data_IF_502955729471
#
_entry.id   IF_502955729471
#
_cell.length_a   1.000
_cell.length_b   1.000
_cell.length_c   1.000
_cell.angle_alpha   90.00
_cell.angle_beta   90.00
_cell.angle_gamma   90.00
#
_symmetry.space_group_name_H-M   'P 1'
#
loop_
_entity.id
_entity.type
_entity.pdbx_description
1 polymer ?
#
# COMPACT_ATOMS: atom_id res chain seq x y z
N UNK A 1 -0.03 15.29 -2.80
CA UNK A 1 -0.90 16.16 -4.06
C UNK A 1 -0.47 15.42 -5.41
N UNK A 2 0.48 13.92 -5.24
CA UNK A 2 0.42 13.50 -6.42
C UNK A 2 -0.58 12.62 -7.06
N UNK A 3 -1.51 12.47 -6.04
CA UNK A 3 -2.66 11.43 -7.34
C UNK A 3 -3.45 12.60 -8.19
N UNK A 4 -3.62 13.54 -7.09
CA UNK A 4 -4.14 14.76 -8.06
C UNK A 4 -3.57 15.41 -9.25
N UNK A 5 -2.17 15.50 -8.81
CA UNK A 5 -1.55 16.36 -10.16
C UNK A 5 -1.67 14.96 -11.26
N UNK A 6 -1.44 13.93 -11.30
CA UNK A 6 -1.45 12.42 -11.95
C UNK A 6 0.17 12.96 -13.11
N UNK A 7 -0.19 11.63 -13.91
CA UNK A 7 0.87 11.69 -14.83
C UNK A 7 0.66 11.66 -16.45
N UNK A 8 0.94 12.06 -16.96
CA UNK A 8 0.66 12.01 -18.16
C UNK A 8 0.58 13.76 -19.40
N UNK A 9 0.48 13.70 -20.61
CA UNK A 9 0.39 14.65 -20.96
C UNK A 9 -1.79 14.84 -21.20
N UNK A 10 -1.47 16.76 -20.81
CA UNK A 10 -2.64 17.36 -21.29
C UNK A 10 -3.67 16.74 -22.45
N UNK A 11 -4.68 16.01 -22.32
CA UNK A 11 -5.36 15.65 -23.60
C UNK A 11 -5.57 17.13 -24.54
N UNK A 12 -5.81 18.25 -23.97
CA UNK A 12 -5.44 19.19 -25.18
C UNK A 12 -4.65 20.49 -24.50
N UNK A 13 -3.60 20.54 -25.24
CA UNK A 13 -2.26 21.45 -24.26
C UNK A 13 -2.33 22.58 -23.65
N UNK A 14 -3.81 23.39 -24.44
CA UNK A 14 -3.79 24.67 -24.01
C UNK A 14 -5.59 24.58 -23.68
N UNK A 15 -5.98 23.85 -23.51
CA UNK A 15 -7.43 24.18 -22.29
C UNK A 15 -7.32 24.24 -21.36
N UNK A 16 -7.02 25.07 -20.19
CA UNK A 16 -7.35 24.80 -18.79
C UNK A 16 -8.34 24.96 -18.15
N UNK A 17 -9.90 24.90 -19.05
CA UNK A 17 -11.01 24.84 -18.34
C UNK A 17 -11.58 23.13 -18.47
N UNK A 18 -10.60 22.59 -18.66
CA UNK A 18 -10.58 21.13 -18.59
C UNK A 18 -11.39 20.37 -17.26
N UNK A 19 -12.01 19.78 -17.06
CA UNK A 19 -12.57 19.50 -15.62
C UNK A 19 -11.72 17.80 -15.64
N UNK A 20 -10.85 17.76 -14.77
CA UNK A 20 -10.44 16.27 -14.41
C UNK A 20 -11.64 15.10 -13.80
N UNK A 21 -11.08 14.25 -13.88
CA UNK A 21 -11.93 13.39 -13.01
C UNK A 21 -11.68 13.65 -11.60
N UNK A 22 -12.48 13.19 -10.81
CA UNK A 22 -12.39 13.68 -9.14
C UNK A 22 -10.93 12.01 -8.68
N UNK A 23 -10.41 12.49 -7.99
CA UNK A 23 -8.72 11.74 -7.55
C UNK A 23 -9.39 10.13 -7.22
N UNK A 24 -8.16 9.55 -7.22
CA UNK A 24 -8.54 8.19 -6.31
C UNK A 24 -8.85 8.27 -4.83
N UNK A 25 -8.25 9.31 -4.37
CA UNK A 25 -8.13 9.50 -3.29
C UNK A 25 -8.77 11.04 -2.49
N UNK A 26 -9.53 11.36 -1.97
CA UNK A 26 -9.64 13.04 -1.99
C UNK A 26 -8.51 13.81 -0.77
N UNK A 27 -8.21 14.45 -1.00
CA UNK A 27 -7.08 15.57 -0.53
C UNK A 27 -7.24 15.25 0.78
N UNK A 28 -8.65 15.35 2.19
CA UNK A 28 -8.60 14.97 3.16
C UNK A 28 -8.61 13.36 3.64
N UNK A 29 -8.36 12.71 2.73
CA UNK A 29 -8.05 11.56 3.22
C UNK A 29 -6.44 11.19 2.98
N UNK A 30 -5.57 11.90 2.45
CA UNK A 30 -4.16 12.36 2.25
C UNK A 30 -3.62 13.01 3.24
N UNK A 31 -2.82 11.88 3.92
CA UNK A 31 -1.47 12.58 4.97
C UNK A 31 -0.68 12.62 4.60
N UNK A 32 0.13 13.90 4.79
CA UNK A 32 1.62 13.77 4.49
C UNK A 32 2.93 13.97 5.53
N UNK A 33 3.96 13.18 5.64
CA UNK A 33 4.65 12.80 6.91
C UNK A 33 6.10 13.39 6.66
N UNK A 34 6.53 13.97 7.32
CA UNK A 34 8.14 14.46 7.14
C UNK A 34 9.07 13.11 7.08
N UNK A 35 9.96 13.03 6.48
CA UNK A 35 11.15 11.87 6.34
C UNK A 35 11.33 12.33 4.87
N UNK A 36 13.07 11.82 4.71
CA UNK A 36 13.92 11.75 3.14
C UNK A 36 14.65 10.85 3.46
N UNK A 37 14.80 9.93 2.37
CA UNK A 37 15.52 8.97 1.75
C UNK A 37 16.00 9.76 0.15
N UNK A 38 17.01 9.53 -0.29
CA UNK A 38 17.75 9.95 -1.45
C UNK A 38 17.51 8.97 -2.83
N UNK A 39 18.23 9.53 -3.91
CA UNK A 39 18.43 8.26 -4.91
C UNK A 39 19.17 7.64 -4.55
N UNK A 40 20.00 7.77 -3.28
CA UNK A 40 21.18 6.31 -3.25
C UNK A 40 21.16 5.37 -2.38
N UNK A 41 19.63 5.47 -1.67
CA UNK A 41 19.32 5.44 -0.40
C UNK A 41 19.85 5.57 0.87
N UNK A 42 20.14 6.92 0.81
CA UNK A 42 20.80 7.25 2.23
C UNK A 42 19.25 7.98 2.95
N UNK A 43 19.45 7.89 4.15
CA UNK A 43 18.15 8.69 4.76
C UNK A 43 18.76 10.40 5.29
N UNK A 44 18.34 11.05 4.55
CA UNK A 44 18.58 12.58 4.58
C UNK A 44 17.89 13.23 5.78
N UNK A 45 16.75 12.79 6.00
CA UNK A 45 15.95 13.44 7.04
C UNK A 45 15.10 11.91 7.68
N UNK A 46 15.40 12.03 8.65
CA UNK A 46 14.72 11.19 9.34
C UNK A 46 12.88 10.79 9.64
N UNK A 47 12.29 9.70 9.57
CA UNK A 47 10.96 9.55 9.68
C UNK A 47 10.31 10.53 10.96
N UNK A 48 9.45 11.36 10.24
CA UNK A 48 8.69 12.23 11.83
C UNK A 48 7.15 10.88 12.39
N UNK A 49 8.04 10.07 13.01
CA UNK A 49 6.37 8.87 13.96
C UNK A 49 5.82 9.59 14.38
N UNK A 50 5.83 11.44 14.98
CA UNK A 50 5.21 12.27 15.43
C UNK A 50 4.22 12.17 14.32
N UNK A 51 4.17 12.72 13.31
CA UNK A 51 2.97 13.21 12.27
C UNK A 51 2.30 11.69 11.47
N UNK A 52 3.18 10.79 11.82
CA UNK A 52 2.29 9.66 11.59
C UNK A 52 1.35 9.10 12.30
N UNK A 53 1.82 9.23 13.35
CA UNK A 53 0.47 8.90 14.81
C UNK A 53 -0.51 9.82 15.13
N UNK A 54 -0.22 11.02 14.39
CA UNK A 54 -1.21 12.27 14.30
C UNK A 54 -1.62 11.90 12.74
N UNK A 55 -1.78 11.69 11.68
CA UNK A 55 -1.96 11.02 10.56
C UNK A 55 -3.11 9.96 10.73
N UNK A 56 -2.43 8.64 11.32
CA UNK A 56 -3.23 7.49 11.52
C UNK A 56 -4.64 7.77 12.27
N UNK A 57 -4.77 8.68 13.84
CA UNK A 57 -5.95 9.15 13.61
C UNK A 57 -7.01 10.15 13.00
N UNK A 58 -6.43 10.92 12.28
CA UNK A 58 -7.32 11.48 11.55
C UNK A 58 -7.44 10.31 10.61
N UNK A 59 -7.17 9.50 9.98
CA UNK A 59 -7.48 8.53 9.08
C UNK A 59 -8.83 7.51 9.90
N UNK A 60 -8.35 7.69 11.04
CA UNK A 60 -9.43 6.99 11.77
C UNK A 60 -10.77 7.61 11.64
N UNK A 61 -10.39 9.03 12.21
CA UNK A 61 -11.81 9.57 12.21
C UNK A 61 -12.31 10.05 11.23
N UNK A 62 -11.62 9.64 10.06
CA UNK A 62 -12.35 9.95 8.79
C UNK A 62 -12.68 8.27 7.97
N UNK A 63 -12.64 7.39 9.32
CA UNK A 63 -13.28 6.11 8.82
C UNK A 63 -12.95 5.56 7.52
N UNK A 64 -11.22 5.26 7.48
CA UNK A 64 -11.33 4.66 6.24
C UNK A 64 -10.77 3.40 6.25
N UNK A 65 -11.36 2.31 5.36
CA UNK A 65 -11.58 1.10 5.62
C UNK A 65 -9.72 0.38 5.11
N UNK A 66 -8.77 1.17 4.45
CA UNK A 66 -7.84 0.54 4.23
C UNK A 66 -6.66 2.02 4.06
N UNK A 67 -4.96 2.05 4.04
CA UNK A 67 -4.05 2.17 4.20
C UNK A 67 -3.02 1.68 3.33
N UNK A 68 -3.18 2.88 2.20
CA UNK A 68 -1.69 2.69 1.10
C UNK A 68 -0.43 3.68 1.50
N UNK A 69 0.28 3.30 1.74
CA UNK A 69 1.83 4.30 2.30
C UNK A 69 2.16 3.87 0.79
N UNK A 70 3.15 5.28 0.40
CA UNK A 70 3.72 5.77 -0.47
C UNK A 70 4.61 6.83 -0.74
N UNK A 71 5.90 6.58 -0.40
CA UNK A 71 7.25 7.53 0.21
C UNK A 71 8.50 7.36 -1.11
N UNK A 72 8.77 8.74 -1.12
CA UNK A 72 9.48 9.07 -2.12
C UNK A 72 11.33 8.24 -1.76
N UNK A 73 11.80 7.46 -3.25
CA UNK A 73 12.77 6.36 -3.23
C UNK A 73 12.62 5.27 -2.13
N UNK A 74 11.30 4.85 -1.66
CA UNK A 74 10.92 3.70 -1.08
C UNK A 74 11.44 2.39 -2.21
N UNK A 75 11.52 2.26 -3.72
CA UNK A 75 11.90 1.56 -3.95
C UNK A 75 13.54 1.13 -4.02
N UNK A 76 14.09 2.02 -3.35
CA UNK A 76 15.89 1.98 -3.19
C UNK A 76 16.17 1.52 -1.59
N UNK A 77 15.06 2.22 -1.03
CA UNK A 77 15.37 1.85 0.73
C UNK A 77 13.67 2.00 1.18
N UNK A 78 13.29 0.87 1.28
CA UNK A 78 11.95 0.79 1.95
C UNK A 78 11.70 1.20 3.58
N UNK A 79 12.94 1.75 4.13
CA UNK A 79 13.04 1.52 6.05
C UNK A 79 11.97 2.63 6.09
N UNK A 80 11.66 3.64 5.67
CA UNK A 80 10.26 4.31 6.29
C UNK A 80 8.71 3.98 5.79
N UNK A 81 8.82 2.99 4.85
CA UNK A 81 7.34 2.72 4.70
C UNK A 81 7.09 1.49 5.79
N UNK A 82 8.20 0.78 5.82
CA UNK A 82 8.40 -0.65 6.46
C UNK A 82 8.07 0.39 8.38
N UNK A 83 9.17 1.27 8.56
CA UNK A 83 8.26 1.73 9.92
C UNK A 83 6.92 2.92 9.86
N UNK A 84 6.62 2.89 9.16
CA UNK A 84 4.85 3.30 9.02
C UNK A 84 3.93 2.32 9.64
N UNK A 85 4.27 1.00 8.68
CA UNK A 85 3.30 0.13 8.75
C UNK A 85 3.51 -0.49 10.14
N UNK A 86 4.76 -0.93 11.02
CA UNK A 86 4.57 -1.17 12.15
C UNK A 86 4.30 -0.06 13.10
N UNK A 87 4.01 1.18 12.83
CA UNK A 87 3.18 1.88 13.88
C UNK A 87 1.72 2.05 13.35
N UNK A 88 1.63 1.76 12.32
CA UNK A 88 0.11 1.72 12.21
C UNK A 88 -0.35 0.61 12.65
N UNK A 89 0.50 -0.65 12.76
CA UNK A 89 0.06 -2.46 13.02
C UNK A 89 -0.11 -2.22 14.97
N UNK A 90 0.60 -1.18 15.34
CA UNK A 90 0.88 -1.18 16.75
C UNK A 90 -0.24 0.05 17.08
N UNK A 91 -1.10 0.73 16.87
CA UNK A 91 -2.33 1.37 16.88
C UNK A 91 -3.69 1.12 16.68
N UNK A 92 -3.50 0.61 15.22
CA UNK A 92 -4.55 0.16 14.69
C UNK A 92 -4.36 -1.46 13.72
N UNK A 93 -4.26 -2.29 14.74
CA UNK A 93 -3.64 -3.83 13.92
C UNK A 93 -4.64 -4.47 12.98
N UNK A 94 -5.93 -3.62 12.91
CA UNK A 94 -7.42 -4.18 12.39
C UNK A 94 -7.23 -3.77 10.45
N UNK A 95 -6.74 -2.30 11.03
CA UNK A 95 -6.72 -1.43 9.17
C UNK A 95 -5.34 -2.55 8.54
N UNK A 96 -5.82 -2.75 6.65
CA UNK A 96 -5.46 -3.29 5.98
C UNK A 96 -4.32 -2.40 5.29
N UNK A 97 -3.06 -2.75 5.54
CA UNK A 97 -1.64 -1.60 5.13
C UNK A 97 -1.18 -2.13 3.61
N UNK A 98 -1.22 -1.46 2.52
CA UNK A 98 -0.29 -1.62 1.48
C UNK A 98 1.14 -1.17 1.25
N UNK A 99 1.81 -1.62 1.31
CA UNK A 99 3.45 -0.35 0.77
C UNK A 99 3.58 -0.50 -0.69
N UNK A 100 4.18 0.69 -1.16
CA UNK A 100 4.01 0.77 -2.18
C UNK A 100 5.14 0.27 -3.10
N UNK A 101 6.43 -0.12 -2.31
CA UNK A 101 7.43 -0.31 -2.82
C UNK A 101 7.46 -2.04 -2.69
N UNK A 102 6.64 -2.63 -2.00
CA UNK A 102 6.71 -4.30 -1.73
C UNK A 102 5.65 -4.54 -2.93
N UNK A 103 4.73 -3.39 -3.32
CA UNK A 103 3.77 -4.04 -4.23
C UNK A 103 4.08 -3.52 -5.38
N UNK A 104 4.51 -2.67 -6.16
CA UNK A 104 5.26 -2.08 -7.02
C UNK A 104 6.18 -1.02 -6.93
N UNK A 105 7.72 -2.35 -7.38
CA UNK A 105 8.78 -1.69 -7.14
C UNK A 105 8.91 -0.74 -8.30
N UNK A 106 8.57 -0.05 -9.01
CA UNK A 106 8.70 1.30 -10.38
C UNK A 106 9.09 2.03 -9.90
N UNK A 107 9.66 2.95 -10.11
CA UNK A 107 10.36 4.46 -10.52
C UNK A 107 8.59 5.08 -10.80
N UNK A 108 8.44 6.29 -10.47
CA UNK A 108 7.41 7.24 -10.43
C UNK A 108 6.45 7.27 -9.47
N UNK A 109 6.53 7.84 -8.67
CA UNK A 109 6.08 7.82 -7.61
C UNK A 109 4.66 7.94 -7.75
N UNK A 110 3.88 8.52 -8.36
CA UNK A 110 2.54 8.45 -9.58
C UNK A 110 1.67 7.22 -9.50
N UNK A 111 2.37 6.67 -10.29
CA UNK A 111 2.24 4.53 -10.70
C UNK A 111 2.28 4.18 -9.57
N UNK A 112 3.05 4.61 -8.71
CA UNK A 112 3.34 3.65 -7.21
C UNK A 112 2.46 3.89 -6.53
N UNK A 113 1.99 5.20 -6.03
CA UNK A 113 1.10 5.28 -5.58
C UNK A 113 -0.62 5.09 -6.33
N UNK A 114 -0.79 4.91 -7.04
CA UNK A 114 -1.88 5.00 -7.81
C UNK A 114 -2.05 3.11 -7.93
N UNK A 115 -1.35 2.76 -8.14
CA UNK A 115 -1.37 1.26 -7.81
C UNK A 115 -1.39 0.07 -6.48
N UNK A 116 -0.49 1.27 -5.49
CA UNK A 116 -1.23 1.15 -3.65
C UNK A 116 -2.22 1.21 -3.24
N UNK A 117 -2.73 2.54 -4.10
CA UNK A 117 -4.24 3.21 -3.76
C UNK A 117 -5.63 2.04 -4.06
N UNK A 118 -5.01 1.49 -5.09
CA UNK A 118 -6.01 0.81 -5.47
C UNK A 118 -6.02 -0.41 -5.21
N UNK A 119 -4.96 -1.29 -5.10
CA UNK A 119 -4.83 -2.49 -4.19
C UNK A 119 -5.25 -2.27 -2.78
N UNK A 120 -4.84 -1.10 -1.86
CA UNK A 120 -5.73 -0.97 -0.71
C UNK A 120 -7.60 -1.01 -0.88
N UNK A 121 -8.03 -0.27 -2.30
CA UNK A 121 -8.89 0.21 -2.29
C UNK A 121 -9.74 -1.88 -2.41
N UNK A 122 -9.28 -2.60 -2.87
CA UNK A 122 -9.74 -3.44 -3.23
C UNK A 122 -9.56 -4.58 -1.98
N UNK A 123 -8.86 -4.11 -0.89
CA UNK A 123 -8.52 -5.75 -0.27
C UNK A 123 -9.43 -5.93 0.83
N UNK A 124 -10.55 -5.17 1.59
CA UNK A 124 -11.49 -5.15 1.76
C UNK A 124 -12.54 -6.09 1.05
N UNK A 125 -13.03 -5.99 -0.61
CA UNK A 125 -13.91 -6.63 -0.62
C UNK A 125 -13.30 -8.12 -1.27
N UNK A 126 -12.09 -8.23 -1.50
CA UNK A 126 -11.22 -8.99 -2.00
C UNK A 126 -11.19 -10.27 -0.48
N UNK A 127 -10.67 -9.61 0.66
CA UNK A 127 -10.84 -10.38 1.78
C UNK A 127 -12.14 -10.86 2.20
N UNK A 128 -12.88 -10.16 1.58
CA UNK A 128 -14.60 -10.55 2.36
C UNK A 128 -15.07 -11.91 1.08
N UNK A 129 -14.64 -11.51 0.10
CA UNK A 129 -15.06 -12.56 -0.77
C UNK A 129 -14.20 -13.95 -0.69
N UNK A 130 -12.90 -13.96 -0.26
CA UNK A 130 -11.97 -15.26 -0.07
C UNK A 130 -12.67 -15.45 1.25
N UNK A 131 -12.78 -15.36 2.08
CA UNK A 131 -13.80 -15.57 3.70
C UNK A 131 -14.85 -16.27 3.40
N UNK A 132 -15.54 -15.77 2.21
CA UNK A 132 -16.70 -16.52 2.22
C UNK A 132 -16.54 -17.66 1.15
N UNK A 133 -15.45 -18.02 0.50
CA UNK A 133 -15.16 -19.18 -0.37
C UNK A 133 -14.27 -19.33 0.72
N UNK A 134 -13.51 -19.88 1.55
CA UNK A 134 -13.29 -20.02 2.11
C UNK A 134 -13.97 -21.08 3.48
N UNK A 135 -15.22 -20.10 3.72
CA UNK A 135 -16.28 -20.73 4.60
C UNK A 135 -17.06 -22.07 3.38
N UNK A 136 -17.26 -21.86 2.36
CA UNK A 136 -17.94 -22.87 1.56
C UNK A 136 -16.77 -24.03 0.97
N UNK A 137 -15.73 -23.74 0.80
CA UNK A 137 -14.90 -24.47 0.28
C UNK A 137 -14.19 -25.62 1.84
N UNK A 138 -14.26 -24.52 3.28
CA UNK A 138 -13.84 -25.53 4.42
C UNK A 138 -15.42 -26.59 4.83
N UNK A 139 -16.50 -25.79 4.84
CA UNK A 139 -17.54 -26.66 4.64
C UNK A 139 -17.33 -27.80 3.79
N UNK A 140 -17.45 -27.47 2.53
CA UNK A 140 -17.41 -29.08 2.07
C UNK A 140 -16.27 -30.18 2.02
N UNK A 141 -15.02 -29.59 3.08
CA UNK A 141 -13.75 -30.27 3.10
C UNK A 141 -13.83 -30.70 4.43
N UNK A 142 -14.74 -30.29 5.15
CA UNK A 142 -15.07 -31.05 7.07
C UNK A 142 -16.06 -32.23 6.12
N UNK A 143 -16.45 -32.45 4.91
CA UNK A 143 -17.40 -33.64 4.44
C UNK A 143 -16.68 -34.44 3.72
N UNK A 144 -15.32 -33.67 3.52
CA UNK A 144 -13.76 -34.89 2.60
C UNK A 144 -12.68 -34.89 3.40
N UNK A 145 -12.75 -35.82 3.99
CA UNK A 145 -11.46 -35.80 4.96
C UNK A 145 -9.95 -35.77 4.18
N UNK A 146 -9.75 -34.04 3.90
CA UNK A 146 -8.10 -33.88 3.70
C UNK A 146 -7.78 -32.28 3.38
N UNK A 147 -7.02 -31.97 4.56
CA UNK A 147 -6.77 -30.68 4.96
C UNK A 147 -5.24 -30.30 4.08
N UNK A 148 -5.10 -29.76 3.08
CA UNK A 148 -3.88 -29.12 2.58
C UNK A 148 -4.12 -28.09 1.94
N UNK A 149 -5.28 -27.96 1.27
CA UNK A 149 -5.03 -26.43 0.25
C UNK A 149 -4.89 -25.11 1.06
N UNK A 150 -5.86 -24.86 1.91
CA UNK A 150 -6.60 -23.43 2.75
C UNK A 150 -5.11 -23.05 2.90
N UNK A 151 -4.17 -23.56 3.52
CA UNK A 151 -2.86 -23.28 4.16
C UNK A 151 -1.31 -22.50 3.20
N UNK A 152 -1.94 -23.23 1.96
CA UNK A 152 -1.04 -22.83 0.54
C UNK A 152 -1.52 -21.48 0.08
N UNK A 153 -2.58 -21.43 0.34
CA UNK A 153 -2.86 -19.88 -0.84
C UNK A 153 -2.74 -18.74 -0.01
N UNK A 154 -2.80 -18.84 2.18
CA UNK A 154 -2.59 -18.14 2.81
C UNK A 154 -0.65 -17.92 2.74
N UNK A 155 -0.20 -19.12 2.86
CA UNK A 155 1.14 -18.58 2.74
C UNK A 155 1.91 -17.63 1.27
N UNK A 156 0.96 -18.03 0.20
CA UNK A 156 1.62 -17.77 -0.87
C UNK A 156 1.50 -15.77 -0.98
N UNK A 157 0.53 -15.45 -0.23
CA UNK A 157 0.32 -13.70 0.08
C UNK A 157 1.10 -13.49 0.55
N UNK A 158 1.92 -14.39 1.98
CA UNK A 158 3.05 -13.67 2.43
C UNK A 158 4.49 -14.31 2.46
N UNK A 159 4.93 -14.62 1.74
CA UNK A 159 6.12 -14.98 1.19
C UNK A 159 7.19 -13.86 0.60
N UNK A 160 7.61 -12.83 1.21
CA UNK A 160 9.06 -11.87 1.21
C UNK A 160 9.98 -12.71 -0.12
N UNK A 161 9.80 -11.88 -0.93
CA UNK A 161 11.26 -12.36 -2.26
C UNK A 161 12.16 -12.37 -1.39
N UNK A 162 12.69 -13.48 -2.08
CA UNK A 162 14.52 -13.75 -1.46
C UNK A 162 15.05 -13.62 -2.49
N UNK A 163 16.00 -12.46 -1.66
CA UNK A 163 16.74 -11.68 -2.71
C UNK A 163 17.84 -13.33 -3.07
N UNK A 164 18.38 -13.05 -3.88
CA UNK A 164 19.44 -13.64 -4.96
C UNK A 164 20.73 -12.81 -4.15
N UNK A 165 21.56 -13.52 -3.64
CA UNK A 165 22.74 -12.78 -3.26
C UNK A 165 24.10 -13.18 -4.53
N UNK A 166 24.07 -12.20 -5.38
CA UNK A 166 25.28 -12.86 -6.80
C UNK A 166 26.94 -13.04 -6.12
N UNK A 167 27.01 -14.04 -5.85
CA UNK A 167 28.20 -13.88 -5.44
C UNK A 167 29.40 -14.00 -6.57
N UNK A 168 30.09 -12.73 -6.21
CA UNK A 168 31.34 -12.19 -7.36
C UNK A 168 32.60 -13.19 -7.28
N UNK A 169 32.26 -13.67 -8.72
CA UNK A 169 34.00 -14.37 -9.04
C UNK A 169 33.96 -13.21 -9.96
#
# INVERSE_FOLDING_TARGET
DILTLREGPRKRAFEWKLDFPAPMVPRNRTVTVGGRIDSAGNEITPLNEAQVREGIEHLRVMQVEAIAVCLLWSIVDGAHELRVREIIRQSWPEVPVTLSHELNPIPREYRRASAAVIDASLFPIVSAYVDVLAAIVGFRLLHSQSLTSVGVFRAWIGRPSRKRSRSSR
#
